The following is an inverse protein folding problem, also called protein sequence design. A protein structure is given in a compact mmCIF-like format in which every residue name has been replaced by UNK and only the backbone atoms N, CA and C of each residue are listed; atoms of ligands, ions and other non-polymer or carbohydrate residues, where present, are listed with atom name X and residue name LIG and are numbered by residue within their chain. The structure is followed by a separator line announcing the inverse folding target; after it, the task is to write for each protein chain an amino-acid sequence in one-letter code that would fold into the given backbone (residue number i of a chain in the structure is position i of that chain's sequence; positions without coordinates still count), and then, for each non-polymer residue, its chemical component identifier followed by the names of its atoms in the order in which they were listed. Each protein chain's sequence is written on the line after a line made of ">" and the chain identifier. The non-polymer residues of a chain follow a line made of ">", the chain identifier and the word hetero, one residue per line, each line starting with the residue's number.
data_IF_890619344824
#
_entry.id   IF_890619344824
#
_cell.length_a   1.000
_cell.length_b   1.000
_cell.length_c   1.000
_cell.angle_alpha   90.00
_cell.angle_beta   90.00
_cell.angle_gamma   90.00
#
_symmetry.space_group_name_H-M   'P 1'
#
loop_
_entity.id
_entity.type
_entity.pdbx_description
1 polymer ?
#
# COMPACT_ATOMS: atom_id res chain seq x y z
N UNK A 1 -51.06 -14.61 22.65
CA UNK A 1 -52.69 -13.36 22.24
C UNK A 1 -52.51 -12.29 21.20
N UNK A 2 -52.48 -13.00 20.77
CA UNK A 2 -52.57 -11.92 18.98
C UNK A 2 -53.74 -10.75 19.20
N UNK A 3 -53.78 -9.28 19.32
CA UNK A 3 -54.82 -8.55 19.69
C UNK A 3 -55.43 -8.72 18.13
N UNK A 4 -56.33 -9.35 17.81
CA UNK A 4 -57.54 -9.48 16.54
C UNK A 4 -57.71 -8.30 16.30
N UNK A 5 -57.28 -7.44 15.34
CA UNK A 5 -57.25 -6.36 15.15
C UNK A 5 -58.36 -6.42 14.36
N UNK A 6 -60.01 -5.35 14.35
CA UNK A 6 -60.60 -5.26 13.49
C UNK A 6 -60.72 -4.00 13.01
N UNK A 7 -59.35 -4.19 12.14
CA UNK A 7 -59.38 -2.89 11.19
C UNK A 7 -59.32 -3.84 9.22
N UNK A 8 -60.26 -2.89 8.94
CA UNK A 8 -60.41 -3.46 7.32
C UNK A 8 -59.09 -4.21 6.80
N UNK A 9 -59.14 -4.71 6.04
CA UNK A 9 -57.87 -5.88 5.75
C UNK A 9 -56.76 -4.70 4.87
N UNK A 10 -57.71 -4.52 4.03
CA UNK A 10 -57.25 -3.02 2.93
C UNK A 10 -56.29 -1.93 3.55
N UNK A 11 -56.73 -0.87 4.65
CA UNK A 11 -56.56 -0.42 5.49
C UNK A 11 -55.10 -0.87 5.65
N UNK A 12 -54.92 -2.33 6.08
CA UNK A 12 -53.81 -3.18 6.71
C UNK A 12 -52.75 -3.43 5.65
N UNK A 13 -52.69 -3.50 4.95
CA UNK A 13 -52.14 -3.81 3.46
C UNK A 13 -51.55 -2.89 3.07
N UNK A 14 -53.03 -1.68 2.90
CA UNK A 14 -51.99 -0.01 2.74
C UNK A 14 -51.11 0.74 3.97
N UNK A 15 -51.06 0.61 5.08
CA UNK A 15 -50.32 0.30 6.27
C UNK A 15 -49.16 -0.10 5.88
N UNK A 16 -49.07 -1.34 5.44
CA UNK A 16 -47.32 -2.40 5.46
C UNK A 16 -46.93 -1.96 3.78
N UNK A 17 -47.55 -1.00 2.92
CA UNK A 17 -46.86 -0.87 1.73
C UNK A 17 -46.15 0.38 1.89
N UNK A 18 -46.91 1.27 2.72
CA UNK A 18 -46.26 2.72 3.25
C UNK A 18 -45.01 2.20 3.86
N UNK A 19 -44.96 1.40 5.09
CA UNK A 19 -43.92 1.32 5.81
C UNK A 19 -42.68 0.73 4.90
N UNK A 20 -43.06 -0.12 3.95
CA UNK A 20 -41.92 -0.77 2.95
C UNK A 20 -41.65 -0.07 1.87
N UNK A 21 -42.38 1.18 1.44
CA UNK A 21 -41.99 2.24 0.54
C UNK A 21 -40.73 2.91 1.26
N UNK A 22 -41.34 3.57 2.61
CA UNK A 22 -40.20 4.54 3.46
C UNK A 22 -39.24 3.99 3.95
N UNK A 23 -39.28 2.44 4.18
CA UNK A 23 -38.41 1.85 5.30
C UNK A 23 -37.04 1.07 4.03
N UNK A 24 -37.14 1.39 2.84
CA UNK A 24 -35.67 0.92 1.70
C UNK A 24 -35.25 1.69 1.58
N UNK A 25 -34.26 1.78 1.99
CA UNK A 25 -33.05 3.03 1.77
C UNK A 25 -32.59 2.70 0.28
N UNK A 26 -33.31 3.18 -0.70
CA UNK A 26 -32.45 2.86 -2.02
C UNK A 26 -31.95 3.84 -2.29
N UNK A 27 -31.55 4.85 -1.94
CA UNK A 27 -30.28 5.84 -1.92
C UNK A 27 -29.20 5.32 -1.22
N UNK A 28 -29.24 5.12 0.01
CA UNK A 28 -27.69 4.44 0.75
C UNK A 28 -26.72 3.83 -0.21
N UNK A 29 -27.39 3.06 -1.07
CA UNK A 29 -26.03 2.37 -1.47
C UNK A 29 -25.35 3.45 -2.99
N UNK A 30 -25.90 4.05 -3.31
CA UNK A 30 -25.47 4.83 -4.22
C UNK A 30 -24.86 6.47 -3.84
N UNK A 31 -25.13 6.68 -2.63
CA UNK A 31 -24.51 7.87 -1.49
C UNK A 31 -22.88 7.33 -1.24
N UNK A 32 -23.11 6.07 -1.14
CA UNK A 32 -21.54 5.43 -0.45
C UNK A 32 -20.65 5.29 -1.44
N UNK A 33 -21.50 4.81 -2.53
CA UNK A 33 -20.47 4.46 -4.08
C UNK A 33 -20.04 6.15 -4.38
N UNK A 34 -20.97 7.46 -4.33
CA UNK A 34 -20.20 8.47 -4.93
C UNK A 34 -19.70 8.79 -3.90
N UNK A 35 -19.38 8.61 -2.47
CA UNK A 35 -18.72 8.89 -1.50
C UNK A 35 -17.15 8.47 -1.49
N UNK A 36 -16.89 7.15 -1.98
CA UNK A 36 -15.76 6.70 -1.90
C UNK A 36 -15.24 6.95 -3.01
N UNK A 37 -16.23 7.13 -4.15
CA UNK A 37 -15.38 7.88 -5.39
C UNK A 37 -14.65 8.82 -4.95
N UNK A 38 -15.34 10.20 -4.71
CA UNK A 38 -14.91 11.62 -4.33
C UNK A 38 -13.29 11.06 -3.12
N UNK A 39 -13.95 10.05 -2.35
CA UNK A 39 -12.67 9.13 -1.32
C UNK A 39 -11.41 9.63 -2.34
N UNK A 40 -11.23 8.72 -3.20
CA UNK A 40 -10.53 7.94 -4.09
C UNK A 40 -9.76 9.22 -4.53
N UNK A 41 -10.59 10.21 -5.34
CA UNK A 41 -10.05 11.15 -5.90
C UNK A 41 -9.31 12.20 -5.21
N UNK A 42 -9.88 12.18 -3.99
CA UNK A 42 -8.97 13.26 -2.77
C UNK A 42 -7.31 12.01 -2.54
N UNK A 43 -7.47 11.26 -2.86
CA UNK A 43 -6.40 10.36 -2.07
C UNK A 43 -5.86 10.33 -2.94
N UNK A 44 -5.72 10.23 -4.36
CA UNK A 44 -4.75 10.11 -5.39
C UNK A 44 -3.41 11.94 -4.73
N UNK A 45 -4.25 12.55 -4.93
CA UNK A 45 -3.41 14.06 -5.19
C UNK A 45 -2.42 14.18 -4.14
N UNK A 46 -2.74 13.00 -2.73
CA UNK A 46 -1.66 12.66 -1.17
C UNK A 46 -1.20 11.60 -2.04
N UNK A 47 -1.21 11.10 -3.35
CA UNK A 47 0.16 9.96 -3.33
C UNK A 47 -0.44 8.88 -3.38
N UNK A 48 -1.85 8.58 -2.82
CA UNK A 48 -1.79 7.36 -2.50
C UNK A 48 -3.21 6.97 -3.38
N UNK A 49 -3.04 5.70 -4.18
CA UNK A 49 -3.93 5.53 -5.45
C UNK A 49 -4.66 4.09 -4.62
N UNK A 50 -5.68 4.09 -4.64
CA UNK A 50 -7.15 3.35 -4.03
C UNK A 50 -7.68 2.09 -5.19
N UNK A 51 -6.99 1.13 -5.39
CA UNK A 51 -7.18 -0.01 -6.02
C UNK A 51 -8.62 -0.63 -6.19
N UNK A 52 -9.29 -0.62 -4.65
CA UNK A 52 -10.13 -0.78 -3.96
C UNK A 52 -10.96 0.13 -3.45
N UNK A 53 -12.59 0.25 -3.57
CA UNK A 53 -13.16 1.34 -2.89
C UNK A 53 -13.07 0.96 -1.74
N UNK A 54 -13.44 -0.19 -0.93
CA UNK A 54 -13.63 -0.22 0.33
C UNK A 54 -12.63 0.10 1.24
N UNK A 55 -11.41 -0.35 0.39
CA UNK A 55 -9.72 0.16 1.31
C UNK A 55 -9.66 1.41 1.89
N UNK A 56 -10.43 2.53 1.65
CA UNK A 56 -10.96 3.73 2.03
C UNK A 56 -11.24 3.07 3.68
N UNK A 57 -12.74 2.82 3.36
CA UNK A 57 -13.04 2.01 4.77
C UNK A 57 -12.19 1.34 5.74
N UNK A 58 -11.96 0.60 5.51
CA UNK A 58 -10.73 -0.47 5.88
C UNK A 58 -9.70 0.13 6.47
N UNK A 59 -8.75 1.15 6.14
CA UNK A 59 -7.85 2.49 6.40
C UNK A 59 -8.53 3.23 7.71
N UNK A 60 -9.80 3.15 7.89
CA UNK A 60 -10.44 4.48 8.86
C UNK A 60 -10.49 3.39 10.03
N UNK A 61 -10.62 2.47 10.39
CA UNK A 61 -10.58 0.95 11.35
C UNK A 61 -9.22 0.72 11.05
N UNK A 62 -8.11 1.13 10.76
CA UNK A 62 -6.65 0.61 10.98
C UNK A 62 -6.16 1.24 12.60
N UNK A 63 -6.05 0.02 13.29
CA UNK A 63 -5.45 0.24 14.79
C UNK A 63 -3.68 -0.30 14.55
N UNK A 64 -3.30 -0.92 13.75
CA UNK A 64 -1.70 -1.54 13.76
C UNK A 64 -1.31 -1.21 12.34
N UNK A 65 -0.43 -0.82 11.64
CA UNK A 65 0.26 -0.62 10.29
C UNK A 65 1.81 -1.25 10.35
N UNK A 66 1.73 -2.71 10.18
CA UNK A 66 3.19 -3.30 9.94
C UNK A 66 3.44 -2.66 8.70
N UNK A 67 4.54 -1.64 8.49
CA UNK A 67 5.31 -1.47 7.38
C UNK A 67 6.53 -2.57 7.64
N UNK A 68 7.47 -2.37 5.81
CA UNK A 68 8.19 -2.94 5.65
C UNK A 68 9.82 -1.91 5.76
N UNK A 69 10.50 -2.92 6.13
CA UNK A 69 12.10 -2.10 6.32
C UNK A 69 12.65 -1.38 5.04
N UNK A 70 13.02 -2.42 4.11
CA UNK A 70 13.41 -2.02 3.39
C UNK A 70 12.40 -1.64 1.40
N UNK A 71 12.90 -0.41 1.67
CA UNK A 71 12.04 -0.13 0.38
C UNK A 71 10.84 0.59 0.96
N UNK A 72 10.37 0.81 1.97
CA UNK A 72 9.49 1.71 2.94
C UNK A 72 9.70 2.80 3.82
N UNK A 73 10.26 2.11 5.23
CA UNK A 73 10.87 2.47 6.06
C UNK A 73 12.18 3.39 5.69
N UNK A 74 13.24 2.49 5.04
CA UNK A 74 14.32 2.69 4.42
C UNK A 74 14.58 3.47 2.82
N UNK A 75 15.56 4.47 2.68
CA UNK A 75 15.99 5.00 1.19
C UNK A 75 16.09 3.95 0.10
N UNK A 76 16.50 2.72 0.14
CA UNK A 76 17.19 1.71 -0.09
C UNK A 76 18.03 1.97 -1.36
N UNK A 77 18.81 3.17 -0.75
CA UNK A 77 20.39 3.24 -1.10
C UNK A 77 21.41 2.88 0.05
N UNK A 78 22.16 1.97 -0.46
CA UNK A 78 22.85 1.24 0.88
C UNK A 78 24.59 2.32 0.30
N UNK A 79 25.26 1.86 1.23
CA UNK A 79 26.72 2.42 1.70
C UNK A 79 27.18 1.64 2.36
N UNK A 80 28.57 1.81 2.01
CA UNK A 80 29.70 0.78 2.48
C UNK A 80 30.88 1.56 2.96
N UNK A 81 31.44 1.41 4.22
CA UNK A 81 32.37 1.58 4.77
C UNK A 81 33.90 1.11 4.27
N UNK A 82 34.49 1.33 3.76
CA UNK A 82 35.96 0.87 3.29
C UNK A 82 37.04 0.60 4.38
N UNK A 83 36.88 1.22 5.45
CA UNK A 83 37.55 0.97 6.84
C UNK A 83 36.80 -0.67 7.67
N UNK A 84 35.66 -0.87 7.37
CA UNK A 84 35.11 -1.85 8.20
C UNK A 84 34.96 -3.13 6.95
N UNK A 85 35.77 -2.85 6.06
CA UNK A 85 35.82 -4.40 5.13
C UNK A 85 37.31 -5.23 5.76
N UNK A 86 36.70 -6.54 5.92
CA UNK A 86 37.77 -7.72 6.28
C UNK A 86 37.74 -9.29 4.89
N UNK A 87 39.33 -8.79 4.73
CA UNK A 87 39.74 -9.39 3.96
C UNK A 87 40.33 -10.90 4.40
N UNK A 88 39.97 -12.13 3.83
CA UNK A 88 40.21 -13.20 4.52
C UNK A 88 41.43 -14.19 3.30
N UNK A 89 41.89 -13.57 2.26
CA UNK A 89 42.27 -13.88 1.66
C UNK A 89 44.00 -13.80 1.72
N UNK A 90 45.18 -14.26 1.41
CA UNK A 90 46.39 -13.81 1.92
C UNK A 90 46.68 -12.95 0.48
N UNK A 91 47.15 -12.12 0.66
CA UNK A 91 48.11 -11.07 -0.28
C UNK A 91 46.61 -10.38 -0.89
N UNK A 92 45.49 -10.27 -0.82
CA UNK A 92 44.86 -9.90 -1.55
C UNK A 92 44.46 -8.12 -0.99
N UNK A 93 44.33 -7.19 -1.52
CA UNK A 93 44.20 -5.67 -0.80
C UNK A 93 42.43 -5.68 -0.60
N UNK A 94 41.92 -4.88 0.00
CA UNK A 94 40.53 -4.53 0.17
C UNK A 94 40.13 -3.67 -0.83
N UNK A 95 40.52 -3.28 -1.86
CA UNK A 95 40.40 -2.35 -3.19
C UNK A 95 40.37 -2.97 -4.18
N UNK A 96 41.00 -4.68 -4.55
CA UNK A 96 41.29 -5.38 -5.03
C UNK A 96 39.49 -6.13 -5.14
N UNK A 97 39.65 -6.19 -3.51
CA UNK A 97 37.67 -7.21 -3.26
C UNK A 97 36.49 -6.14 -4.29
N UNK A 98 36.74 -4.84 -3.97
CA UNK A 98 35.65 -4.10 -4.22
C UNK A 98 35.88 -3.81 -5.74
N UNK A 99 36.88 -4.15 -6.34
CA UNK A 99 36.75 -4.22 -7.65
C UNK A 99 36.09 -5.35 -8.30
N UNK A 100 36.31 -6.54 -7.55
CA UNK A 100 36.25 -8.13 -8.22
C UNK A 100 34.43 -7.66 -7.56
N UNK A 101 34.10 -7.49 -6.55
CA UNK A 101 32.49 -6.99 -6.53
C UNK A 101 31.69 -6.22 -7.38
N UNK A 102 32.50 -5.11 -8.08
CA UNK A 102 32.26 -4.20 -8.74
C UNK A 102 31.68 -4.93 -10.40
N UNK A 103 32.48 -5.64 -10.69
CA UNK A 103 32.89 -6.39 -11.84
C UNK A 103 31.60 -7.72 -11.99
N UNK A 104 31.58 -8.61 -10.74
CA UNK A 104 30.11 -8.98 -10.51
C UNK A 104 29.13 -8.74 -10.28
N UNK A 105 28.96 -7.48 -10.36
CA UNK A 105 27.61 -6.22 -10.02
C UNK A 105 27.35 -5.83 -11.58
N UNK A 106 25.81 -6.20 -11.92
CA UNK A 106 25.30 -5.64 -13.07
C UNK A 106 25.48 -4.28 -13.45
N UNK A 107 25.94 -3.86 -14.57
CA UNK A 107 26.13 -2.25 -14.78
C UNK A 107 24.94 -1.81 -15.85
N UNK A 108 23.80 -2.89 -16.05
CA UNK A 108 22.60 -2.27 -16.62
C UNK A 108 21.64 -3.07 -15.82
N UNK A 109 20.38 -1.99 -15.32
CA UNK A 109 19.31 -2.22 -14.46
C UNK A 109 19.74 -2.67 -13.16
N UNK A 110 20.50 -1.93 -12.57
CA UNK A 110 20.98 -2.04 -11.01
C UNK A 110 19.86 -2.14 -10.06
N UNK A 111 20.33 -3.09 -9.05
CA UNK A 111 19.99 -3.32 -8.24
C UNK A 111 20.40 -2.39 -6.72
N UNK A 112 19.67 -1.96 -6.25
CA UNK A 112 20.56 -0.93 -4.90
C UNK A 112 21.55 -1.66 -4.40
N UNK A 113 21.95 -2.96 -4.13
CA UNK A 113 23.36 -3.55 -3.78
C UNK A 113 23.88 -3.03 -5.10
N UNK A 114 24.27 -3.44 -6.05
CA UNK A 114 25.01 -3.67 -7.71
C UNK A 114 25.12 -2.06 -7.76
N UNK A 115 24.24 -0.99 -7.64
CA UNK A 115 24.50 0.87 -7.39
C UNK A 115 25.95 0.96 -6.46
N UNK A 116 25.18 0.47 -5.26
CA UNK A 116 25.96 0.75 -4.09
C UNK A 116 28.03 0.32 -4.24
N UNK A 117 27.73 -1.24 -4.77
CA UNK A 117 29.12 -1.16 -4.94
C UNK A 117 29.75 -0.86 -6.08
N UNK A 118 29.26 -0.16 -7.45
CA UNK A 118 29.62 0.16 -8.56
C UNK A 118 30.10 1.21 -7.73
N UNK A 119 28.97 2.22 -7.46
CA UNK A 119 29.39 3.91 -6.76
C UNK A 119 30.67 3.80 -5.94
N UNK A 120 31.04 2.85 -5.18
CA UNK A 120 32.33 2.61 -4.72
C UNK A 120 33.36 3.07 -5.53
N UNK A 121 33.67 2.69 -6.59
CA UNK A 121 34.76 2.74 -7.37
C UNK A 121 35.05 4.26 -7.68
N UNK A 122 36.36 4.35 -7.93
CA UNK A 122 35.82 5.84 -8.11
C UNK A 122 36.24 6.44 -9.70
N UNK A 123 36.47 5.35 -10.85
CA UNK A 123 35.20 5.23 -12.26
C UNK A 123 34.63 4.44 -12.70
N UNK A 124 33.51 4.80 -12.61
CA UNK A 124 32.41 3.62 -12.97
C UNK A 124 32.33 3.18 -14.20
N UNK A 125 33.74 3.51 -15.14
CA UNK A 125 33.91 2.53 -16.17
C UNK A 125 34.79 1.55 -15.87
N UNK A 126 35.42 1.70 -15.15
CA UNK A 126 36.80 0.52 -14.98
C UNK A 126 36.22 -0.49 -13.96
#
# INVERSE_FOLDING_TARGET
>A
MYPIQHRKYRDGIDNLLVLLIGGIPIAMPTVLSVTMAIGSHRLSPQGAITKRMTAIEEMTGMDVLCSDKTGTLTLNKLSVDKNLIEVFAKNVEKDYVILLAARASRTENQDAIDAAIVGMLADPKE
#
